data_IF_365974492748
#
_entry.id   IF_365974492748
#
_cell.length_a   1.000
_cell.length_b   1.000
_cell.length_c   1.000
_cell.angle_alpha   90.00
_cell.angle_beta   90.00
_cell.angle_gamma   90.00
#
_symmetry.space_group_name_H-M   'P 1'
#
loop_
_entity.id
_entity.type
_entity.pdbx_description
1 polymer ?
#
# COMPACT_ATOMS: atom_id res chain seq x y z
N UNK A 1 8.68 21.58 -3.13
CA UNK A 1 9.85 22.25 -2.35
C UNK A 1 9.39 23.70 -1.71
N UNK A 2 9.41 24.12 -0.30
CA UNK A 2 8.51 25.12 0.01
C UNK A 2 9.88 26.47 -0.14
N UNK A 3 9.66 26.97 -1.23
CA UNK A 3 10.19 28.40 -1.26
C UNK A 3 9.50 30.00 -0.57
N UNK A 4 10.54 29.83 0.06
CA UNK A 4 9.72 31.41 0.88
C UNK A 4 10.83 32.27 0.88
N UNK A 5 10.92 33.46 0.09
CA UNK A 5 12.18 34.26 0.02
C UNK A 5 12.55 34.47 1.63
N UNK A 6 12.35 34.43 2.23
CA UNK A 6 12.37 35.10 3.50
C UNK A 6 13.98 33.84 4.56
N UNK A 7 14.08 32.41 3.59
CA UNK A 7 15.16 31.73 4.20
C UNK A 7 16.56 32.01 3.76
N UNK A 8 16.51 33.64 3.71
CA UNK A 8 18.09 33.70 3.41
C UNK A 8 18.83 34.69 4.28
N UNK A 9 18.11 35.29 5.42
CA UNK A 9 18.20 36.33 6.32
C UNK A 9 18.70 35.28 7.35
N UNK A 10 19.93 35.54 8.22
CA UNK A 10 20.72 35.13 9.02
C UNK A 10 19.54 35.03 10.36
N UNK A 11 19.09 35.96 10.82
CA UNK A 11 18.31 36.75 11.63
C UNK A 11 16.81 36.05 11.97
N UNK A 12 16.41 35.21 10.57
CA UNK A 12 14.65 34.38 10.47
C UNK A 12 15.42 33.15 11.00
N UNK A 13 16.70 32.87 9.98
CA UNK A 13 17.31 31.25 10.76
C UNK A 13 17.35 30.85 11.91
N UNK A 14 17.44 32.26 12.75
CA UNK A 14 18.01 31.76 14.14
C UNK A 14 16.65 32.10 15.15
N UNK A 15 15.57 32.60 14.40
CA UNK A 15 14.34 32.83 15.32
C UNK A 15 13.88 31.41 15.42
N UNK A 16 13.57 31.16 16.86
CA UNK A 16 13.01 29.89 17.53
C UNK A 16 11.48 29.13 17.13
N UNK A 17 10.75 30.40 16.82
CA UNK A 17 9.47 30.27 16.00
C UNK A 17 9.62 29.50 14.40
N UNK A 18 10.51 30.33 13.38
CA UNK A 18 11.06 29.53 12.93
C UNK A 18 11.32 28.12 12.43
N UNK A 19 12.28 28.17 12.67
CA UNK A 19 12.77 27.09 12.83
C UNK A 19 12.02 25.93 13.65
N UNK A 20 11.13 26.32 14.62
CA UNK A 20 9.60 25.12 14.84
C UNK A 20 9.00 25.14 13.71
N UNK A 21 8.76 26.10 12.92
CA UNK A 21 7.71 25.54 11.58
C UNK A 21 8.47 24.85 10.60
N UNK A 22 10.06 25.17 9.96
CA UNK A 22 10.47 24.43 9.66
C UNK A 22 10.54 22.60 10.12
N UNK A 23 11.27 22.50 11.32
CA UNK A 23 11.03 21.24 11.86
C UNK A 23 9.94 20.75 11.92
N UNK A 24 8.96 21.26 12.18
CA UNK A 24 7.36 20.68 12.11
C UNK A 24 7.02 20.45 10.48
N UNK A 25 7.43 21.25 9.56
CA UNK A 25 6.79 20.58 8.45
C UNK A 25 7.67 20.07 8.10
N UNK A 26 9.03 19.80 8.39
CA UNK A 26 10.08 19.02 8.43
C UNK A 26 9.21 17.52 8.92
N UNK A 27 8.69 17.01 10.00
CA UNK A 27 7.95 16.33 11.09
C UNK A 27 6.80 16.15 9.89
N UNK A 28 6.33 16.88 9.76
CA UNK A 28 4.77 16.60 8.88
C UNK A 28 5.27 15.91 7.42
N UNK A 29 6.37 16.06 6.50
CA UNK A 29 6.86 15.63 5.74
C UNK A 29 7.48 14.32 5.58
N UNK A 30 7.99 13.96 6.80
CA UNK A 30 8.81 12.90 6.97
C UNK A 30 7.86 11.37 7.69
N UNK A 31 6.73 12.18 8.76
CA UNK A 31 5.90 11.27 9.63
C UNK A 31 4.28 11.02 8.35
N UNK A 32 4.41 12.33 7.21
CA UNK A 32 3.42 11.95 6.56
C UNK A 32 2.19 12.75 7.31
N UNK A 33 0.89 12.80 6.83
CA UNK A 33 0.05 13.15 7.22
C UNK A 33 -1.07 11.87 8.18
N UNK A 34 -1.07 12.01 9.38
CA UNK A 34 -2.03 11.45 10.24
C UNK A 34 -3.32 10.99 9.42
N UNK A 35 -3.64 12.24 9.01
CA UNK A 35 -5.06 12.27 7.92
C UNK A 35 -4.90 12.06 6.68
N UNK A 36 -5.39 10.79 5.68
CA UNK A 36 -5.05 10.05 4.53
C UNK A 36 -5.75 11.58 3.87
N UNK A 37 -5.07 11.18 2.82
CA UNK A 37 -5.55 12.20 1.53
C UNK A 37 -6.85 11.64 0.66
N UNK A 38 -7.59 12.89 0.05
CA UNK A 38 -9.13 12.26 -0.25
C UNK A 38 -8.18 11.44 -1.74
N UNK A 39 -9.16 10.39 -2.45
CA UNK A 39 -9.11 10.07 -3.73
C UNK A 39 -9.10 10.81 -4.42
N UNK A 40 -8.30 11.17 -5.70
CA UNK A 40 -8.63 12.02 -6.39
C UNK A 40 -9.92 11.93 -7.32
N UNK A 41 -10.20 12.55 -8.21
CA UNK A 41 -11.56 12.79 -8.73
C UNK A 41 -11.58 11.70 -9.94
N UNK A 42 -12.28 10.95 -10.17
CA UNK A 42 -12.30 9.81 -11.07
C UNK A 42 -11.92 8.36 -10.31
N UNK A 43 -11.37 8.65 -9.25
CA UNK A 43 -10.89 6.90 -8.40
C UNK A 43 -12.05 6.60 -8.22
N UNK A 44 -11.72 5.25 -8.12
CA UNK A 44 -12.89 4.52 -7.66
C UNK A 44 -12.28 4.61 -6.36
N UNK A 45 -13.18 4.42 -5.26
CA UNK A 45 -12.79 3.97 -3.51
C UNK A 45 -13.04 2.49 -3.57
N UNK A 46 -12.65 2.07 -2.86
CA UNK A 46 -12.83 0.38 -2.52
C UNK A 46 -12.53 0.38 -1.07
N UNK A 47 -11.90 1.14 0.04
CA UNK A 47 -12.85 1.28 0.91
C UNK A 47 -11.93 3.03 1.65
N UNK A 48 -12.94 3.47 2.28
CA UNK A 48 -12.76 5.15 2.79
C UNK A 48 -12.02 5.09 3.65
N UNK A 49 -11.24 6.52 3.78
CA UNK A 49 -10.66 6.93 5.27
C UNK A 49 -11.01 7.22 6.33
N UNK A 50 -12.42 7.64 6.01
CA UNK A 50 -13.11 7.90 7.20
C UNK A 50 -14.42 7.39 7.18
N UNK A 51 -14.32 5.79 7.33
CA UNK A 51 -15.78 4.99 7.45
C UNK A 51 -16.68 5.78 8.32
N UNK A 52 -17.76 6.01 8.13
CA UNK A 52 -18.79 6.20 8.85
C UNK A 52 -18.88 5.40 9.85
N UNK A 53 -18.96 5.48 11.74
CA UNK A 53 -18.72 5.09 12.72
C UNK A 53 -20.64 4.56 12.87
N UNK A 54 -21.24 4.94 11.89
CA UNK A 54 -22.62 4.80 11.86
C UNK A 54 -23.03 3.82 10.76
N UNK A 55 -22.11 3.19 9.85
CA UNK A 55 -22.31 2.53 8.78
C UNK A 55 -22.23 1.15 9.32
N UNK A 56 -22.68 -0.14 8.88
CA UNK A 56 -22.84 -1.45 9.37
C UNK A 56 -21.40 -2.02 8.51
N UNK A 57 -20.54 -3.09 9.20
CA UNK A 57 -19.24 -3.21 8.36
C UNK A 57 -19.36 -3.73 7.05
N UNK A 58 -21.00 -4.72 6.79
CA UNK A 58 -20.84 -5.25 5.26
C UNK A 58 -20.86 -4.12 4.40
N UNK A 59 -21.49 -2.93 4.87
CA UNK A 59 -21.65 -1.89 3.72
C UNK A 59 -20.28 -1.04 3.31
N UNK A 60 -19.16 -0.84 4.87
CA UNK A 60 -17.80 -0.31 4.39
C UNK A 60 -17.18 -1.22 3.71
N UNK A 61 -17.44 -2.59 3.79
CA UNK A 61 -16.65 -3.83 3.22
C UNK A 61 -17.28 -4.11 1.77
N UNK A 62 -18.14 -3.19 1.03
CA UNK A 62 -19.23 -3.45 0.44
C UNK A 62 -18.41 -3.95 -1.48
N UNK A 63 -17.09 -3.69 -1.16
CA UNK A 63 -15.82 -3.48 -2.72
C UNK A 63 -15.12 -4.55 -2.34
N UNK A 64 -15.63 -5.73 -1.11
CA UNK A 64 -14.29 -6.54 -1.07
C UNK A 64 -15.66 -8.29 -0.62
N UNK A 65 -14.81 -9.04 -1.05
CA UNK A 65 -15.64 -10.65 -0.53
C UNK A 65 -13.61 -11.25 -0.16
N UNK A 66 -14.05 -12.54 0.07
CA UNK A 66 -13.26 -13.59 0.39
C UNK A 66 -12.65 -14.28 -1.10
N UNK A 67 -11.43 -15.19 -1.21
CA UNK A 67 -11.47 -15.60 -2.65
C UNK A 67 -11.96 -16.34 -2.90
N UNK A 68 -13.14 -17.26 -2.05
CA UNK A 68 -14.07 -18.37 -2.21
C UNK A 68 -15.28 -17.42 -2.85
N UNK A 69 -15.66 -16.03 -2.21
CA UNK A 69 -16.65 -15.38 -2.79
C UNK A 69 -17.21 -15.56 -1.51
N UNK A 70 -17.25 -15.49 -0.56
CA UNK A 70 -17.96 -15.23 0.62
C UNK A 70 -17.89 -13.61 1.08
N UNK A 71 -18.19 -13.46 2.11
CA UNK A 71 -18.48 -12.02 2.42
C UNK A 71 -17.12 -11.59 3.25
N UNK A 72 -16.31 -10.37 3.00
CA UNK A 72 -15.36 -10.07 3.78
C UNK A 72 -15.51 -10.55 5.05
N UNK A 73 -14.51 -10.95 5.90
CA UNK A 73 -15.21 -11.51 7.61
C UNK A 73 -13.35 -10.85 7.96
N UNK A 74 -13.07 -9.95 7.81
CA UNK A 74 -12.15 -8.34 8.24
C UNK A 74 -12.53 -8.06 9.18
N UNK A 75 -12.57 -7.10 10.30
CA UNK A 75 -13.06 -6.54 11.21
C UNK A 75 -12.98 -5.17 11.01
N UNK A 76 -13.74 -4.00 11.49
CA UNK A 76 -13.57 -2.61 11.27
C UNK A 76 -12.77 -2.20 12.71
N UNK A 77 -11.67 -1.27 12.72
CA UNK A 77 -11.35 -0.81 13.94
C UNK A 77 -10.64 0.57 13.47
N UNK A 78 -11.54 1.55 13.95
CA UNK A 78 -11.78 2.67 13.77
C UNK A 78 -12.29 3.27 12.41
N UNK A 79 -11.47 3.93 11.61
CA UNK A 79 -11.12 4.03 10.11
C UNK A 79 -11.10 3.02 9.48
N UNK A 80 -10.10 1.83 9.53
CA UNK A 80 -9.42 1.01 9.25
C UNK A 80 -10.65 -0.38 8.80
N UNK A 81 -9.83 -1.23 8.32
CA UNK A 81 -10.25 -2.80 8.22
C UNK A 81 -9.25 -3.29 8.54
N UNK A 82 -9.17 -4.16 9.86
CA UNK A 82 -7.98 -4.63 9.83
C UNK A 82 -8.17 -6.32 10.31
N UNK A 83 -7.25 -7.31 9.89
CA UNK A 83 -6.57 -9.22 9.22
C UNK A 83 -7.42 -9.04 10.06
N UNK A 84 -8.43 -10.27 10.26
CA UNK A 84 -8.63 -11.27 11.29
C UNK A 84 -7.95 -12.62 10.59
N UNK A 85 -7.20 -13.05 11.89
CA UNK A 85 -6.19 -14.36 11.32
C UNK A 85 -6.99 -15.89 10.93
N UNK A 86 -6.58 -16.26 9.89
CA UNK A 86 -7.54 -17.31 9.67
C UNK A 86 -8.67 -17.24 8.74
N UNK A 87 -9.07 -15.74 8.44
CA UNK A 87 -10.29 -15.69 7.87
C UNK A 87 -9.92 -15.69 6.26
N UNK A 88 -8.79 -15.15 5.85
CA UNK A 88 -8.34 -15.94 4.77
C UNK A 88 -8.54 -14.51 4.17
N UNK A 89 -7.58 -14.25 2.69
CA UNK A 89 -7.35 -12.64 1.74
C UNK A 89 -8.34 -12.50 1.61
N UNK A 90 -8.76 -10.91 1.58
CA UNK A 90 -9.97 -9.60 0.97
C UNK A 90 -8.85 -9.87 -0.61
N UNK A 91 -10.45 -10.00 -1.39
CA UNK A 91 -9.82 -9.79 -2.90
C UNK A 91 -11.54 -8.56 -3.19
N UNK A 92 -10.69 -7.54 -4.27
CA UNK A 92 -11.89 -6.99 -4.86
C UNK A 92 -12.92 -7.69 -5.65
N UNK A 93 -14.31 -7.32 -5.61
CA UNK A 93 -15.33 -8.19 -6.32
C UNK A 93 -15.63 -7.45 -7.76
N UNK A 94 -14.50 -6.15 -8.00
CA UNK A 94 -14.42 -6.00 -9.40
C UNK A 94 -12.99 -6.02 -9.78
N UNK A 95 -12.87 -6.44 -10.84
CA UNK A 95 -11.17 -6.28 -12.01
C UNK A 95 -10.93 -4.86 -12.32
N UNK A 96 -9.30 -5.02 -11.88
CA UNK A 96 -8.74 -3.59 -12.76
C UNK A 96 -7.21 -4.13 -13.36
N UNK A 97 -6.96 -3.24 -14.20
CA UNK A 97 -6.04 -3.23 -15.09
C UNK A 97 -4.75 -2.18 -15.25
N UNK A 98 -4.56 -2.03 -15.83
CA UNK A 98 -3.84 -0.20 -16.29
C UNK A 98 -4.33 0.57 -15.32
N UNK A 99 -3.43 1.59 -13.72
CA UNK A 99 -4.10 2.76 -13.71
C UNK A 99 -2.91 2.69 -12.37
N UNK A 100 -3.76 3.86 -11.25
CA UNK A 100 -2.83 4.17 -10.20
C UNK A 100 -3.88 3.36 -9.16
N UNK A 101 -3.02 2.31 -8.01
CA UNK A 101 -3.47 1.65 -6.82
C UNK A 101 -3.25 3.03 -5.61
N UNK A 102 -3.78 3.14 -4.78
CA UNK A 102 -3.34 3.74 -3.43
C UNK A 102 -3.72 2.56 -2.33
N UNK A 103 -2.49 2.59 -1.16
CA UNK A 103 -2.80 1.55 -0.48
C UNK A 103 -2.71 2.07 1.08
N UNK A 104 -3.25 2.51 2.14
CA UNK A 104 -2.53 3.06 3.43
C UNK A 104 -2.73 1.62 4.42
N UNK A 105 -1.52 1.03 5.19
CA UNK A 105 -1.40 0.28 6.13
C UNK A 105 -0.53 0.17 6.84
N UNK A 106 -0.79 -0.42 8.40
CA UNK A 106 -0.15 -0.16 9.20
C UNK A 106 0.10 -2.00 9.96
N UNK A 107 1.47 -1.80 10.08
CA UNK A 107 1.71 -2.94 10.95
C UNK A 107 1.69 -3.02 12.19
N UNK A 108 1.19 -4.26 12.56
CA UNK A 108 1.45 -3.92 14.51
C UNK A 108 3.08 -4.25 15.30
N UNK A 109 2.67 -3.71 16.28
CA UNK A 109 3.74 -3.98 16.74
C UNK A 109 4.02 -5.34 17.62
N UNK A 110 5.43 -6.05 17.12
CA UNK A 110 4.99 -7.61 17.81
C UNK A 110 6.58 -7.47 18.00
N UNK A 111 6.82 -7.63 18.89
CA UNK A 111 8.41 -7.41 19.21
C UNK A 111 8.89 -8.34 19.50
N UNK A 112 7.86 -9.72 19.79
CA UNK A 112 8.32 -11.01 20.03
C UNK A 112 8.88 -11.68 18.71
N UNK A 113 8.62 -11.50 17.48
CA UNK A 113 8.36 -11.89 16.30
C UNK A 113 9.40 -11.22 15.56
N UNK A 114 10.23 -12.31 14.43
CA UNK A 114 11.47 -11.95 13.85
C UNK A 114 10.87 -12.16 12.22
N UNK A 115 11.72 -12.05 11.29
CA UNK A 115 11.27 -12.37 9.98
C UNK A 115 9.92 -12.13 9.16
N UNK A 116 9.46 -13.17 8.46
CA UNK A 116 8.75 -13.13 7.59
C UNK A 116 6.91 -13.17 8.99
N UNK A 117 7.17 -13.69 10.04
CA UNK A 117 6.26 -13.84 10.83
C UNK A 117 6.13 -12.44 11.72
N UNK A 118 6.69 -11.07 11.57
CA UNK A 118 6.66 -10.06 12.28
C UNK A 118 5.86 -9.08 10.77
N UNK A 119 4.19 -8.47 11.51
CA UNK A 119 3.50 -8.07 10.72
C UNK A 119 3.60 -8.02 9.55
N UNK A 120 3.23 -9.61 8.98
CA UNK A 120 3.15 -9.77 7.40
C UNK A 120 2.01 -9.63 6.77
N UNK A 121 1.45 -9.30 5.64
CA UNK A 121 0.59 -9.02 4.62
C UNK A 121 1.26 -8.86 3.58
N UNK A 122 0.10 -8.79 2.59
CA UNK A 122 0.79 -8.08 1.40
C UNK A 122 -0.20 -7.20 0.07
N UNK A 123 0.18 -6.90 -0.97
CA UNK A 123 -0.80 -6.34 -1.58
C UNK A 123 -0.28 -6.33 -2.90
N UNK A 124 -1.33 -7.16 -3.80
CA UNK A 124 -1.23 -8.03 -4.72
C UNK A 124 -2.07 -7.18 -5.73
N UNK A 125 -1.37 -7.00 -6.64
CA UNK A 125 -2.12 -6.37 -8.10
C UNK A 125 -2.51 -7.47 -8.93
N UNK A 126 -3.97 -7.62 -9.45
CA UNK A 126 -4.42 -8.10 -10.43
C UNK A 126 -4.50 -9.28 -9.33
N UNK A 127 -4.58 -9.81 -8.14
CA UNK A 127 -4.26 -10.59 -7.67
C UNK A 127 -2.74 -11.95 -7.85
N UNK A 128 -2.17 -11.30 -8.22
CA UNK A 128 -0.50 -11.90 -8.43
C UNK A 128 0.69 -11.26 -8.66
N UNK A 129 0.55 -10.12 -8.80
CA UNK A 129 1.93 -9.33 -7.95
C UNK A 129 1.89 -9.03 -6.80
N UNK A 130 2.42 -9.28 -5.94
CA UNK A 130 2.99 -8.97 -4.46
C UNK A 130 3.77 -7.53 -4.55
N UNK A 131 3.47 -6.47 -3.65
CA UNK A 131 4.04 -5.49 -3.41
C UNK A 131 4.05 -6.13 -1.64
N UNK A 132 5.09 -6.41 -1.23
CA UNK A 132 5.26 -7.11 0.38
C UNK A 132 4.80 -5.57 1.19
N UNK A 133 4.16 -6.43 2.55
CA UNK A 133 4.25 -5.80 3.51
C UNK A 133 4.63 -6.40 4.46
N UNK A 134 5.32 -5.67 5.24
CA UNK A 134 6.06 -6.60 6.45
C UNK A 134 6.28 -5.38 7.52
N UNK A 135 6.60 -5.59 8.54
CA UNK A 135 7.53 -4.91 9.60
C UNK A 135 8.76 -5.07 9.45
N UNK A 136 9.21 -4.27 8.30
CA UNK A 136 10.49 -4.15 8.11
C UNK A 136 11.52 -3.09 8.35
N UNK A 137 10.85 -2.34 10.09
CA UNK A 137 11.25 -0.57 10.09
C UNK A 137 12.85 -1.31 11.04
N UNK A 138 13.98 -0.21 10.24
CA UNK A 138 15.08 0.02 10.71
C UNK A 138 15.80 -1.50 10.47
N UNK A 139 15.51 -2.53 9.48
CA UNK A 139 16.18 -3.43 8.92
C UNK A 139 16.92 -2.72 6.93
N UNK A 140 17.72 -3.85 7.00
CA UNK A 140 18.38 -3.75 5.15
C UNK A 140 16.98 -4.47 4.55
N UNK A 141 17.13 -4.07 3.33
CA UNK A 141 15.76 -4.24 2.69
C UNK A 141 16.44 -5.42 1.78
N UNK A 142 15.47 -6.63 2.25
CA UNK A 142 15.63 -7.46 1.05
C UNK A 142 14.41 -8.49 0.24
N UNK A 143 14.59 -9.35 -0.78
CA UNK A 143 13.61 -10.19 -1.38
C UNK A 143 12.21 -10.41 -0.80
N UNK A 144 12.10 -10.27 0.42
CA UNK A 144 10.96 -10.39 1.46
C UNK A 144 10.47 -9.53 1.80
N UNK A 145 10.81 -8.57 2.16
CA UNK A 145 10.94 -7.23 3.10
C UNK A 145 9.54 -6.51 2.77
N UNK A 146 9.83 -5.26 3.15
CA UNK A 146 8.47 -4.21 2.72
C UNK A 146 9.19 -3.72 1.85
N UNK A 147 7.86 -3.47 0.46
CA UNK A 147 7.76 -2.62 -0.60
C UNK A 147 9.10 -3.76 -1.57
N UNK A 148 9.25 -4.70 -1.19
CA UNK A 148 9.77 -6.10 -2.48
C UNK A 148 9.10 -6.00 -3.47
N UNK A 149 8.88 -6.58 -4.57
CA UNK A 149 8.20 -7.49 -5.52
C UNK A 149 8.66 -8.91 -5.24
N UNK A 150 7.39 -9.17 -4.01
CA UNK A 150 8.20 -10.15 -3.46
C UNK A 150 8.67 -11.32 -4.33
N UNK A 151 10.09 -11.85 -3.69
CA UNK A 151 10.75 -12.70 -4.42
C UNK A 151 11.15 -12.91 -5.35
N UNK A 152 11.50 -11.34 -6.31
CA UNK A 152 11.58 -10.89 -7.44
C UNK A 152 12.57 -9.45 -7.64
N UNK A 153 12.24 -8.72 -6.61
CA UNK A 153 12.98 -7.13 -7.04
C UNK A 153 12.89 -6.88 -5.55
N UNK A 154 14.10 -6.36 -4.78
CA UNK A 154 14.77 -5.58 -3.23
C UNK A 154 14.43 -4.33 -3.48
N UNK A 155 13.31 -3.65 -2.90
CA UNK A 155 13.50 -2.18 -2.66
C UNK A 155 14.89 -1.12 -2.63
N UNK A 156 14.56 -0.17 -3.61
CA UNK A 156 15.54 0.48 -4.26
C UNK A 156 16.25 1.35 -2.20
N UNK A 157 15.50 1.21 -1.23
CA UNK A 157 15.48 2.05 0.14
C UNK A 157 14.16 1.03 0.99
N UNK A 158 14.80 0.92 2.04
CA UNK A 158 13.18 0.50 3.00
C UNK A 158 12.93 2.05 3.21
N UNK A 159 11.68 2.50 3.41
CA UNK A 159 10.90 3.34 3.36
C UNK A 159 10.07 3.12 4.76
N UNK A 160 10.28 2.02 5.11
CA UNK A 160 9.27 1.95 6.62
C UNK A 160 8.91 2.59 7.55
N UNK A 161 8.09 3.06 7.79
CA UNK A 161 8.17 3.53 9.73
C UNK A 161 7.98 2.96 10.53
N UNK A 162 8.25 3.15 11.78
CA UNK A 162 7.82 1.90 13.10
C UNK A 162 6.86 1.43 12.75
N UNK A 163 6.33 0.43 13.64
CA UNK A 163 4.61 0.12 13.86
C UNK A 163 3.90 0.51 14.43
N UNK A 164 2.88 0.34 13.80
CA UNK A 164 1.43 1.06 14.60
C UNK A 164 1.64 2.19 13.85
N UNK A 165 2.34 2.99 13.16
CA UNK A 165 2.58 3.99 12.07
C UNK A 165 1.72 3.92 10.71
N UNK A 166 0.98 4.51 10.15
CA UNK A 166 0.52 4.82 8.47
C UNK A 166 1.69 4.94 7.61
N UNK A 167 1.36 4.23 6.88
CA UNK A 167 2.12 3.95 5.32
C UNK A 167 1.31 4.07 4.24
N UNK A 168 1.90 4.91 3.21
CA UNK A 168 0.98 4.90 1.88
C UNK A 168 1.99 3.56 0.64
N UNK A 169 1.40 3.37 0.35
CA UNK A 169 1.85 2.85 -1.12
C UNK A 169 1.53 3.07 -2.22
N UNK A 170 1.46 4.03 -3.10
CA UNK A 170 1.53 4.38 -4.86
C UNK A 170 1.74 3.85 -5.40
N UNK A 171 0.95 2.84 -6.47
CA UNK A 171 1.66 1.95 -7.47
C UNK A 171 0.87 2.29 -8.71
N UNK A 172 1.44 2.84 -9.20
CA UNK A 172 1.66 2.54 -10.96
C UNK A 172 1.56 1.46 -11.53
N UNK A 173 0.47 0.92 -12.31
CA UNK A 173 0.51 -0.40 -12.63
C UNK A 173 0.38 -0.67 -14.22
N UNK A 174 0.74 -1.58 -14.52
CA UNK A 174 0.43 -1.63 -16.06
C UNK A 174 0.71 -3.25 -16.11
N UNK A 175 -0.60 -3.67 -16.62
CA UNK A 175 -0.92 -5.15 -16.78
C UNK A 175 -0.15 -5.77 -17.57
N UNK A 176 0.53 -7.34 -18.18
CA UNK A 176 0.51 -7.55 -19.12
C UNK A 176 -0.61 -8.01 -19.94
N UNK A 177 0.55 -8.09 -21.48
CA UNK A 177 -0.46 -7.91 -22.30
C UNK A 177 -0.20 -9.22 -23.05
N UNK A 178 -1.74 -9.44 -23.71
CA UNK A 178 -1.56 -10.94 -25.06
C UNK A 178 -1.46 -10.63 -26.09
N UNK A 179 -1.31 -11.11 -26.67
CA UNK A 179 -2.37 -11.46 -28.35
C UNK A 179 -3.09 -12.13 -28.71
N UNK A 180 -4.02 -12.29 -29.85
CA UNK A 180 -5.07 -12.36 -30.33
C UNK A 180 -5.17 -14.27 -29.99
N UNK A 181 -4.01 -14.71 -30.03
CA UNK A 181 -3.82 -16.13 -29.30
C UNK A 181 -3.38 -16.33 -28.10
N UNK A 182 -3.70 -15.61 -27.35
CA UNK A 182 -3.75 -15.90 -25.68
C UNK A 182 -2.42 -15.80 -25.59
N UNK A 183 -1.11 -15.33 -26.34
CA UNK A 183 0.03 -15.59 -25.88
C UNK A 183 0.21 -14.30 -25.20
N UNK A 184 1.23 -14.06 -24.23
CA UNK A 184 2.09 -12.88 -23.49
C UNK A 184 3.10 -12.14 -24.57
N UNK A 185 2.11 -11.24 -25.03
CA UNK A 185 3.20 -9.80 -25.82
C UNK A 185 4.18 -9.01 -25.01
N UNK A 186 3.67 -8.35 -23.61
CA UNK A 186 4.07 -8.10 -22.93
C UNK A 186 4.34 -7.81 -21.32
N UNK A 187 5.35 -7.87 -20.36
CA UNK A 187 4.80 -8.17 -18.72
C UNK A 187 4.52 -7.01 -18.16
N UNK A 188 3.73 -7.59 -17.17
CA UNK A 188 3.38 -6.33 -16.30
C UNK A 188 4.89 -5.18 -15.79
N UNK A 189 4.50 -3.99 -15.23
CA UNK A 189 4.93 -3.27 -15.08
C UNK A 189 4.75 -2.45 -13.85
N UNK A 190 5.79 -2.24 -12.88
CA UNK A 190 5.24 -1.43 -11.57
C UNK A 190 6.58 -0.54 -11.38
N UNK A 191 5.97 1.05 -11.23
CA UNK A 191 6.52 1.52 -10.13
C UNK A 191 5.60 1.94 -8.93
N UNK A 192 6.41 2.43 -7.86
CA UNK A 192 6.08 2.30 -6.35
C UNK A 192 6.68 3.13 -5.54
N UNK A 193 5.78 4.12 -4.71
CA UNK A 193 6.18 5.16 -4.10
C UNK A 193 5.57 4.59 -2.49
N UNK A 194 6.63 4.13 -1.39
CA UNK A 194 6.29 3.94 -0.26
C UNK A 194 6.75 5.04 0.78
N UNK A 195 5.66 5.56 1.14
CA UNK A 195 5.73 6.85 1.87
C UNK A 195 6.07 8.26 0.96
N UNK A 196 6.01 8.20 -0.59
CA UNK A 196 6.35 9.01 -1.07
C UNK A 196 7.91 9.11 -1.68
N UNK A 197 8.41 7.89 -1.43
CA UNK A 197 9.47 7.78 -1.44
C UNK A 197 9.51 6.73 -2.91
N UNK A 198 10.42 7.14 -4.01
CA UNK A 198 10.63 5.94 -5.50
C UNK A 198 11.22 4.51 -4.79
N UNK A 199 10.46 3.74 -4.82
CA UNK A 199 11.70 2.41 -4.14
C UNK A 199 11.14 0.98 -5.63
N UNK A 200 10.37 1.36 -6.16
CA UNK A 200 10.51 1.08 -7.82
C UNK A 200 9.85 1.88 -9.17
N UNK A 201 11.22 2.15 -9.55
CA UNK A 201 10.54 3.08 -10.71
C UNK A 201 10.79 2.24 -12.18
N UNK A 202 9.49 1.68 -12.38
CA UNK A 202 8.94 1.37 -13.84
C UNK A 202 9.71 -0.01 -13.89
N UNK A 203 9.74 -0.89 -13.06
CA UNK A 203 9.98 -2.76 -13.35
C UNK A 203 9.42 -3.17 -14.13
N UNK A 204 9.52 -4.19 -14.74
CA UNK A 204 9.32 -5.42 -15.53
C UNK A 204 9.34 -6.25 -14.51
N UNK A 205 8.21 -6.91 -14.04
CA UNK A 205 8.05 -8.35 -13.42
C UNK A 205 7.65 -9.10 -14.63
N UNK A 206 8.59 -10.53 -14.50
CA UNK A 206 8.81 -11.80 -15.70
C UNK A 206 7.11 -12.86 -15.13
N UNK A 207 6.25 -12.54 -14.01
CA UNK A 207 5.59 -13.51 -13.70
C UNK A 207 4.76 -12.82 -12.35
N UNK A 208 3.57 -14.07 -12.28
CA UNK A 208 2.95 -13.95 -10.96
C UNK A 208 4.52 -14.11 -9.59
N UNK A 209 4.12 -13.08 -8.41
CA UNK A 209 4.72 -13.60 -7.12
C UNK A 209 4.09 -14.88 -6.31
N UNK A 210 4.92 -15.79 -5.52
CA UNK A 210 4.32 -16.36 -4.62
C UNK A 210 3.23 -16.72 -3.75
N UNK A 211 1.96 -17.38 -4.44
CA UNK A 211 0.27 -17.10 -3.53
C UNK A 211 -0.39 -16.14 -4.97
N UNK A 212 0.43 -15.87 -6.02
CA UNK A 212 -0.37 -15.07 -7.63
C UNK A 212 -0.91 -15.80 -8.28
N UNK A 213 -2.26 -15.43 -8.47
CA UNK A 213 -3.03 -16.28 -9.86
C UNK A 213 -2.18 -16.20 -10.91
N UNK A 214 -2.64 -17.15 -11.49
CA UNK A 214 -2.53 -17.12 -13.22
C UNK A 214 -2.89 -15.93 -14.09
N UNK A 215 -1.81 -15.20 -14.59
CA UNK A 215 -1.63 -13.96 -15.59
C UNK A 215 -2.54 -13.83 -16.43
N UNK A 216 -3.48 -12.42 -16.15
CA UNK A 216 -4.70 -12.62 -17.19
C UNK A 216 -5.05 -10.66 -17.58
N UNK A 217 -5.61 -10.08 -18.06
CA UNK A 217 -5.47 -9.03 -18.72
C UNK A 217 -6.08 -7.75 -17.42
N UNK A 218 -7.09 -8.54 -16.90
CA UNK A 218 -7.46 -7.84 -15.47
C UNK A 218 -7.20 -8.53 -14.18
N UNK A 219 -7.70 -8.38 -13.08
CA UNK A 219 -7.78 -9.19 -11.75
C UNK A 219 -7.81 -8.31 -10.71
N UNK A 220 -8.60 -8.67 -9.65
CA UNK A 220 -8.88 -8.32 -8.68
C UNK A 220 -7.49 -7.30 -7.63
N UNK A 221 -8.04 -6.14 -6.73
CA UNK A 221 -6.83 -6.00 -5.74
C UNK A 221 -7.09 -7.25 -4.68
N UNK A 222 -6.20 -7.52 -4.25
CA UNK A 222 -5.72 -8.59 -3.06
C UNK A 222 -5.01 -7.81 -2.03
N UNK A 223 -5.49 -8.11 -0.70
CA UNK A 223 -5.14 -7.99 0.54
C UNK A 223 -4.87 -9.14 1.39
N UNK A 224 -3.42 -9.55 1.93
CA UNK A 224 -3.20 -10.91 2.18
C UNK A 224 -3.86 -11.21 3.69
N UNK A 225 -4.12 -12.15 4.23
CA UNK A 225 -4.15 -12.62 5.42
C UNK A 225 -3.02 -13.65 5.65
N UNK A 226 -1.47 -13.04 5.95
CA UNK A 226 -0.89 -14.06 6.87
C UNK A 226 -0.32 -14.30 8.22
N UNK A 227 -2.05 -14.19 8.88
CA UNK A 227 -1.87 -14.76 10.04
C UNK A 227 -1.78 -13.14 11.66
N UNK A 228 -1.34 -11.78 10.52
CA UNK A 228 -0.98 -11.00 11.38
C UNK A 228 -2.16 -9.88 11.65
N UNK A 229 -2.78 -9.38 12.33
CA UNK A 229 -3.76 -8.05 12.32
C UNK A 229 -2.80 -6.59 11.48
N UNK A 230 -2.49 -6.76 10.26
CA UNK A 230 -1.94 -5.41 9.89
C UNK A 230 -3.78 -4.74 9.50
N UNK A 231 -3.80 -3.89 9.29
CA UNK A 231 -4.52 -2.94 8.71
C UNK A 231 -4.70 -2.08 7.81
N UNK A 232 -5.69 -1.53 7.29
CA UNK A 232 -5.94 -1.12 6.05
C UNK A 232 -6.77 -0.02 5.99
N UNK A 233 -6.77 0.89 5.13
CA UNK A 233 -7.24 2.33 4.78
C UNK A 233 -7.06 3.41 3.78
N UNK A 234 -8.02 4.06 3.38
CA UNK A 234 -7.61 4.64 2.16
C UNK A 234 -7.45 3.97 0.83
N UNK A 235 -8.28 3.04 0.75
CA UNK A 235 -7.54 2.01 -0.78
C UNK A 235 -8.51 2.66 -1.86
N UNK A 236 -8.30 2.91 -3.10
CA UNK A 236 -8.63 3.55 -4.28
C UNK A 236 -7.86 2.99 -5.43
N UNK A 237 -8.68 2.74 -6.68
CA UNK A 237 -7.98 2.46 -7.77
C UNK A 237 -8.24 3.94 -8.84
N UNK A 238 -7.44 4.26 -9.59
CA UNK A 238 -7.73 5.32 -10.24
C UNK A 238 -7.43 4.81 -12.15
N UNK A 239 -8.36 4.59 -12.77
CA UNK A 239 -7.36 3.71 -14.38
C UNK A 239 -7.01 4.78 -14.81
N UNK A 240 -6.37 4.07 -15.95
CA UNK A 240 -4.83 4.64 -17.01
C UNK A 240 -4.83 4.31 -18.28
#
# INVERSE_FOLDING_TARGET
MFYTALGHREEVWRDARFQRHLLDGIAWALEGPDHPAPAPEGARVLFAAQSSRSLPVARELAAWAQRDGKEAAWKLVGDSMEVVAGTGDLVTKDTFGDGLYHVEFQTPAMPDATGQARGNSGVYLQGRYEVQVLDSYGLEPGLGDCGAIYGKRVAAVNASRAPERWQTYDIEFRAPRFDQAGKKSARARLSVWHNGLCIHDDIEVDGPTAGGSDEAPLGPLLLQDHGNPVRYRNVWFLPR
#
